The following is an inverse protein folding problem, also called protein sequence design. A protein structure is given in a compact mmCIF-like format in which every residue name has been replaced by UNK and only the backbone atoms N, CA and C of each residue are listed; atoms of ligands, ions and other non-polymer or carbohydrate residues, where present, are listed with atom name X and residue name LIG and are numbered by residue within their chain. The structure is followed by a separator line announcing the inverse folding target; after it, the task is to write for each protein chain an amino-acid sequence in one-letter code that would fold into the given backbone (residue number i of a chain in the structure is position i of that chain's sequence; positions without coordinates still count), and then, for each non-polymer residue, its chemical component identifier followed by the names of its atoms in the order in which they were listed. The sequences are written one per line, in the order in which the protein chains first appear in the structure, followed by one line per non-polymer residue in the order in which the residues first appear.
data_IF_017965136818
#
_entry.id   IF_017965136818
#
_cell.length_a   1.000
_cell.length_b   1.000
_cell.length_c   1.000
_cell.angle_alpha   90.00
_cell.angle_beta   90.00
_cell.angle_gamma   90.00
#
_symmetry.space_group_name_H-M   'P 1'
#
loop_
_entity.id
_entity.type
_entity.pdbx_description
1 polymer ?
#
# COMPACT_ATOMS: atom_id res chain seq x y z
N UNK A 1 -53.02 57.82 20.59
CA UNK A 1 -52.14 57.22 19.32
C UNK A 1 -50.62 57.62 19.98
N UNK A 2 -50.55 56.38 19.00
CA UNK A 2 -48.74 55.78 18.73
C UNK A 2 -48.97 54.42 18.68
N UNK A 3 -48.81 54.12 17.83
CA UNK A 3 -48.45 53.08 16.63
C UNK A 3 -47.41 52.28 16.74
N UNK A 4 -47.27 51.02 16.93
CA UNK A 4 -46.74 49.38 17.20
C UNK A 4 -45.17 49.96 16.18
N UNK A 5 -44.06 49.53 17.11
CA UNK A 5 -42.86 48.76 16.12
C UNK A 5 -42.55 47.08 16.82
N UNK A 6 -42.32 46.47 15.77
CA UNK A 6 -42.34 45.06 15.81
C UNK A 6 -40.74 44.51 16.07
N UNK A 7 -40.98 43.57 17.26
CA UNK A 7 -39.64 42.74 17.71
C UNK A 7 -39.07 41.94 16.65
N UNK A 8 -38.00 42.55 15.47
CA UNK A 8 -37.81 41.04 14.63
C UNK A 8 -36.40 40.51 15.41
N UNK A 9 -36.79 39.50 15.95
CA UNK A 9 -35.88 38.36 15.94
C UNK A 9 -34.71 37.85 15.19
N UNK A 10 -33.54 38.47 15.65
CA UNK A 10 -32.15 38.13 14.12
C UNK A 10 -31.51 37.40 15.34
N UNK A 11 -31.34 35.87 14.57
CA UNK A 11 -30.54 34.69 15.45
C UNK A 11 -29.18 35.00 14.51
N UNK A 12 -28.45 35.02 15.88
CA UNK A 12 -26.98 35.25 15.79
C UNK A 12 -26.35 34.01 15.39
N UNK A 13 -26.21 33.57 14.15
CA UNK A 13 -25.11 32.61 13.87
C UNK A 13 -24.21 33.08 13.99
N UNK A 14 -23.84 31.74 15.23
CA UNK A 14 -22.23 32.00 15.09
C UNK A 14 -21.32 31.44 13.82
N UNK A 15 -20.83 31.69 13.15
CA UNK A 15 -20.08 32.26 12.35
C UNK A 15 -18.51 31.35 13.01
N UNK A 16 -18.65 29.65 13.78
CA UNK A 16 -16.93 29.73 13.62
C UNK A 16 -16.00 30.07 12.50
N UNK A 17 -15.19 30.76 12.43
CA UNK A 17 -14.32 31.13 11.74
C UNK A 17 -13.37 29.79 12.15
N UNK A 18 -12.95 28.99 10.29
CA UNK A 18 -11.99 28.23 10.49
C UNK A 18 -10.70 28.95 11.01
N UNK A 19 -9.89 28.68 11.85
CA UNK A 19 -8.66 29.24 12.31
C UNK A 19 -8.21 27.96 11.34
N UNK A 20 -7.16 28.42 10.33
CA UNK A 20 -6.56 27.78 9.32
C UNK A 20 -5.34 27.45 10.54
N UNK A 21 -5.29 26.16 10.47
CA UNK A 21 -3.45 25.75 11.09
C UNK A 21 -2.46 27.03 10.22
N UNK A 22 -2.18 28.15 10.76
CA UNK A 22 -1.07 28.73 9.95
C UNK A 22 0.34 27.81 10.27
N UNK A 23 0.88 26.87 10.15
CA UNK A 23 2.24 26.10 9.96
C UNK A 23 3.16 27.32 10.46
N UNK A 24 4.16 27.76 11.27
CA UNK A 24 4.96 28.58 11.32
C UNK A 24 6.18 28.71 10.02
N UNK A 25 5.76 28.97 9.63
CA UNK A 25 6.69 29.26 7.94
C UNK A 25 7.71 30.32 8.64
N UNK A 26 9.46 29.97 8.22
CA UNK A 26 10.29 30.78 8.75
C UNK A 26 10.37 31.69 7.73
N UNK A 27 10.67 33.09 8.00
CA UNK A 27 11.19 34.37 7.18
C UNK A 27 11.67 34.12 6.08
N UNK A 28 12.34 33.04 5.77
CA UNK A 28 13.19 32.67 4.43
C UNK A 28 12.61 31.79 3.60
N UNK A 29 11.28 31.54 3.97
CA UNK A 29 10.57 30.17 3.28
C UNK A 29 10.34 30.81 1.47
N UNK A 30 10.92 30.37 0.44
CA UNK A 30 10.12 30.93 -0.76
C UNK A 30 10.54 29.53 -2.02
N UNK A 31 9.34 29.57 -3.03
CA UNK A 31 9.61 28.75 -4.03
C UNK A 31 10.49 29.11 -4.83
N UNK A 32 11.62 28.39 -5.52
CA UNK A 32 12.35 28.78 -6.78
C UNK A 32 12.08 27.49 -7.36
N UNK A 33 12.59 28.10 -8.93
CA UNK A 33 12.95 26.48 -10.07
C UNK A 33 14.11 26.11 -9.96
N UNK A 34 14.50 25.14 -10.53
CA UNK A 34 15.71 24.49 -11.39
C UNK A 34 15.62 23.69 -12.63
N UNK A 35 15.75 24.18 -13.52
CA UNK A 35 15.51 23.95 -14.85
C UNK A 35 13.47 23.82 -15.29
N UNK A 36 12.84 22.39 -15.33
CA UNK A 36 11.60 22.38 -15.30
C UNK A 36 10.69 22.08 -13.88
N UNK A 37 11.57 22.05 -13.03
CA UNK A 37 11.36 21.79 -11.33
C UNK A 37 11.19 23.23 -10.85
N UNK A 38 9.73 23.30 -9.69
CA UNK A 38 9.79 23.91 -9.03
C UNK A 38 9.96 23.53 -7.06
N UNK A 39 10.41 24.56 -6.49
CA UNK A 39 10.57 23.59 -5.17
C UNK A 39 10.31 24.95 -4.17
N UNK A 40 9.33 24.08 -3.13
CA UNK A 40 9.53 24.80 -2.00
C UNK A 40 10.82 24.84 -0.82
N UNK A 41 11.65 26.05 -0.81
CA UNK A 41 13.07 25.86 -0.12
C UNK A 41 12.76 26.09 1.62
N UNK A 42 12.84 25.44 2.43
CA UNK A 42 12.94 25.95 3.55
C UNK A 42 14.25 26.20 4.40
N UNK A 43 14.67 27.00 5.03
CA UNK A 43 16.47 27.32 5.97
C UNK A 43 16.61 28.19 5.37
N UNK A 44 17.37 29.10 5.97
CA UNK A 44 17.80 30.39 5.90
C UNK A 44 19.35 29.96 4.74
N UNK A 45 20.10 28.78 5.12
CA UNK A 45 21.44 29.12 4.63
C UNK A 45 21.19 27.20 3.85
N UNK A 46 20.40 27.04 3.23
CA UNK A 46 20.52 25.50 3.18
C UNK A 46 19.68 24.73 4.18
N UNK A 47 18.90 23.67 3.28
CA UNK A 47 17.61 22.81 4.37
C UNK A 47 17.04 22.28 3.50
N UNK A 48 16.05 22.16 3.55
CA UNK A 48 14.78 21.03 2.87
C UNK A 48 14.14 21.84 1.29
N UNK A 49 14.07 20.80 0.57
CA UNK A 49 13.32 21.24 -0.63
C UNK A 49 12.08 20.16 -0.35
N UNK A 50 11.22 21.25 -0.89
CA UNK A 50 9.70 20.44 -0.95
C UNK A 50 9.37 20.35 -2.96
N UNK A 51 9.41 19.52 -3.51
CA UNK A 51 8.80 19.55 -4.47
C UNK A 51 7.67 20.06 -5.48
N UNK A 52 7.21 21.26 -6.25
CA UNK A 52 6.05 21.51 -5.88
C UNK A 52 5.10 21.33 -7.15
N UNK A 53 6.39 21.26 -8.43
CA UNK A 53 5.83 20.55 -9.75
C UNK A 53 6.75 21.06 -10.89
N UNK A 54 6.10 20.90 -12.09
CA UNK A 54 6.62 21.50 -13.22
C UNK A 54 6.19 23.03 -13.12
N UNK A 55 7.05 23.54 -14.05
CA UNK A 55 7.50 25.01 -14.17
C UNK A 55 6.94 25.32 -15.34
N UNK A 56 5.55 26.05 -14.61
CA UNK A 56 4.11 26.36 -15.39
C UNK A 56 4.30 27.75 -16.49
N UNK A 57 6.15 28.14 -16.13
CA UNK A 57 6.23 29.22 -17.12
C UNK A 57 6.62 28.54 -18.06
N UNK A 58 7.39 27.19 -18.44
CA UNK A 58 8.10 26.83 -19.21
C UNK A 58 7.34 25.60 -20.14
N UNK A 59 5.60 26.37 -21.20
CA UNK A 59 5.15 25.94 -21.63
C UNK A 59 5.64 25.24 -22.80
N UNK A 60 6.54 24.88 -23.06
CA UNK A 60 7.17 24.22 -23.96
C UNK A 60 7.88 22.94 -24.03
N UNK A 61 7.41 22.18 -23.03
CA UNK A 61 8.81 20.80 -22.56
C UNK A 61 7.42 20.09 -21.94
N UNK A 62 7.12 18.92 -22.84
CA UNK A 62 6.50 17.93 -22.45
C UNK A 62 7.26 17.55 -21.85
N UNK A 63 7.16 16.74 -20.31
CA UNK A 63 7.65 16.13 -19.30
C UNK A 63 6.83 14.91 -19.02
N UNK A 64 7.54 14.01 -20.18
CA UNK A 64 7.36 12.76 -20.08
C UNK A 64 7.85 11.76 -18.60
N UNK A 65 8.88 12.43 -18.40
CA UNK A 65 9.84 11.88 -16.86
C UNK A 65 10.24 12.60 -15.95
N UNK A 66 9.85 12.27 -14.72
CA UNK A 66 9.84 13.27 -13.37
C UNK A 66 10.91 12.57 -12.71
N UNK A 67 12.22 13.09 -13.14
CA UNK A 67 13.60 12.89 -12.08
C UNK A 67 13.78 13.21 -11.12
N UNK A 68 13.62 13.10 -9.71
CA UNK A 68 13.09 14.03 -8.29
C UNK A 68 15.03 13.75 -8.09
N UNK A 69 15.83 14.77 -8.01
CA UNK A 69 16.90 14.87 -7.50
C UNK A 69 16.98 14.67 -6.16
N UNK A 70 18.38 14.25 -5.33
CA UNK A 70 18.58 14.27 -3.95
C UNK A 70 18.49 15.63 -3.66
N UNK A 71 18.99 16.58 -3.99
CA UNK A 71 19.17 18.47 -3.84
C UNK A 71 19.44 18.82 -5.42
N UNK A 72 18.98 20.50 -4.60
CA UNK A 72 19.27 21.66 -5.54
C UNK A 72 19.77 22.35 -5.16
N UNK A 73 20.08 23.45 -6.11
CA UNK A 73 21.40 24.03 -5.46
C UNK A 73 21.00 25.80 -6.31
N UNK A 74 20.78 26.71 -4.89
CA UNK A 74 19.88 28.27 -4.87
C UNK A 74 21.07 29.08 -4.19
N UNK A 75 21.25 29.74 -5.33
CA UNK A 75 22.62 30.60 -4.91
C UNK A 75 23.69 30.15 -4.30
N UNK A 76 23.92 30.00 -3.60
CA UNK A 76 25.24 29.19 -2.53
C UNK A 76 25.24 27.93 -2.14
N UNK A 77 23.79 27.88 -1.47
CA UNK A 77 23.06 27.11 -0.86
C UNK A 77 22.52 25.41 -1.80
N UNK A 78 22.60 24.71 -0.57
CA UNK A 78 22.50 23.13 -1.33
C UNK A 78 20.99 22.67 -0.02
N UNK A 79 19.89 22.48 -0.90
CA UNK A 79 18.23 22.33 -0.25
C UNK A 79 18.44 20.86 -1.15
N UNK A 80 17.89 20.01 0.10
CA UNK A 80 18.14 18.55 0.05
C UNK A 80 16.18 18.48 -0.02
N UNK A 81 16.06 17.37 -1.13
CA UNK A 81 14.58 17.10 -1.79
C UNK A 81 14.01 16.39 -0.46
N UNK A 82 13.21 16.37 0.12
CA UNK A 82 12.20 15.20 1.06
C UNK A 82 10.75 14.78 1.07
N UNK A 83 10.33 15.62 0.19
CA UNK A 83 9.12 15.63 0.05
C UNK A 83 8.18 16.25 -1.23
N UNK A 84 7.31 15.43 -1.56
CA UNK A 84 6.67 16.43 -2.83
C UNK A 84 5.58 16.76 -2.54
N UNK A 85 4.66 18.10 -2.72
CA UNK A 85 4.12 19.15 -2.33
C UNK A 85 2.21 18.59 -2.60
N UNK A 86 1.29 18.18 -2.21
CA UNK A 86 0.25 17.81 -2.20
C UNK A 86 -0.37 18.35 -3.64
N UNK A 87 -1.02 17.48 -4.44
CA UNK A 87 -1.59 17.35 -6.04
C UNK A 87 -0.40 18.07 -6.94
N UNK A 88 0.93 17.92 -6.45
CA UNK A 88 1.89 18.16 -7.48
C UNK A 88 1.96 17.72 -9.09
N UNK A 89 1.78 16.83 -9.07
CA UNK A 89 1.25 15.98 -10.45
C UNK A 89 -0.40 15.51 -10.52
N UNK A 90 -1.24 15.89 -9.88
CA UNK A 90 -2.41 15.27 -10.19
C UNK A 90 -2.83 15.87 -11.74
N UNK A 91 -3.58 14.79 -12.18
CA UNK A 91 -3.60 14.71 -13.52
C UNK A 91 -3.25 14.86 -14.74
N UNK A 92 -1.83 15.06 -14.10
CA UNK A 92 -0.84 14.95 -14.94
C UNK A 92 -1.26 14.08 -16.53
N UNK A 93 -1.36 14.55 -17.93
CA UNK A 93 -1.97 13.88 -18.99
C UNK A 93 -0.43 13.67 -19.83
N UNK A 94 0.94 13.58 -19.35
CA UNK A 94 2.09 13.84 -20.19
C UNK A 94 2.92 12.61 -19.57
N UNK A 95 2.96 12.58 -18.11
CA UNK A 95 3.69 11.89 -17.41
C UNK A 95 3.99 10.63 -17.48
N UNK A 96 4.84 10.24 -17.28
CA UNK A 96 4.69 8.36 -18.37
C UNK A 96 5.61 7.41 -17.23
N UNK A 97 6.41 8.26 -16.22
CA UNK A 97 7.71 7.86 -16.03
C UNK A 97 8.19 8.73 -14.49
N UNK A 98 8.08 8.15 -13.47
CA UNK A 98 8.68 8.64 -12.00
C UNK A 98 9.74 7.86 -11.64
N UNK A 99 11.00 8.75 -11.09
CA UNK A 99 12.51 8.56 -10.80
C UNK A 99 12.97 9.01 -9.81
N UNK A 100 12.72 8.61 -8.69
CA UNK A 100 13.75 9.08 -7.54
C UNK A 100 14.81 8.74 -7.17
N UNK A 101 15.46 9.78 -6.72
CA UNK A 101 17.16 9.49 -6.70
C UNK A 101 17.47 8.67 -5.60
N UNK A 102 18.32 7.85 -5.33
CA UNK A 102 18.87 6.94 -4.33
C UNK A 102 19.51 7.37 -3.43
N UNK A 103 19.91 8.50 -3.66
CA UNK A 103 20.60 9.45 -2.58
C UNK A 103 19.59 9.83 -1.66
N UNK A 104 18.44 10.14 -1.74
CA UNK A 104 17.18 10.48 -0.84
C UNK A 104 17.17 9.69 0.06
N UNK A 105 17.52 9.96 1.48
CA UNK A 105 17.13 9.06 2.88
C UNK A 105 15.67 8.87 3.10
N UNK A 106 14.62 9.67 2.88
CA UNK A 106 13.14 9.78 3.22
C UNK A 106 12.44 10.48 1.76
N UNK A 107 11.74 10.45 1.50
CA UNK A 107 10.70 10.74 0.66
C UNK A 107 9.24 10.94 1.22
N UNK A 108 8.59 11.98 1.56
CA UNK A 108 7.58 11.79 1.33
C UNK A 108 6.41 12.41 0.37
N UNK A 109 5.52 11.50 -0.15
CA UNK A 109 4.54 12.09 -0.53
C UNK A 109 3.34 12.39 -0.72
N UNK A 110 2.87 13.31 -0.42
CA UNK A 110 1.45 13.88 0.06
C UNK A 110 0.71 13.50 -0.90
N UNK A 111 -0.73 14.28 -0.37
CA UNK A 111 -2.11 13.92 -0.85
C UNK A 111 -2.02 14.09 -2.23
N UNK A 112 -2.63 13.29 -2.94
CA UNK A 112 -3.15 12.92 -4.38
C UNK A 112 -2.07 13.69 -5.34
N UNK A 113 -0.64 13.65 -4.87
CA UNK A 113 0.40 13.60 -6.13
C UNK A 113 0.36 13.61 -7.31
N UNK A 114 0.18 12.11 -7.02
CA UNK A 114 0.14 11.39 -8.36
C UNK A 114 -1.65 11.05 -8.43
N UNK A 115 -2.04 11.56 -8.56
CA UNK A 115 -3.23 11.29 -8.63
C UNK A 115 -4.22 11.40 -10.02
N UNK A 116 -4.70 10.38 -10.86
CA UNK A 116 -5.45 10.39 -11.76
C UNK A 116 -4.14 10.94 -13.00
N UNK A 117 -3.30 10.39 -13.11
CA UNK A 117 -1.94 10.29 -14.02
C UNK A 117 -2.52 9.27 -15.28
N UNK A 118 -3.45 9.68 -16.20
CA UNK A 118 -3.27 8.11 -16.82
C UNK A 118 -2.17 7.98 -17.83
N UNK A 119 -1.17 8.20 -17.99
CA UNK A 119 -0.32 7.56 -18.81
C UNK A 119 1.26 7.42 -17.25
N UNK A 120 0.87 7.37 -16.66
CA UNK A 120 2.27 7.05 -15.64
C UNK A 120 2.03 5.52 -15.59
N UNK A 121 2.80 4.57 -15.69
CA UNK A 121 2.92 3.20 -16.00
C UNK A 121 4.29 3.10 -15.30
N UNK A 122 5.15 4.07 -14.44
CA UNK A 122 6.24 3.12 -14.29
C UNK A 122 6.90 4.68 -12.70
N UNK A 123 6.92 3.54 -11.71
CA UNK A 123 7.42 4.57 -10.56
C UNK A 123 8.71 3.94 -10.02
N UNK A 124 9.49 4.46 -9.77
CA UNK A 124 11.23 3.87 -9.26
C UNK A 124 11.30 4.95 -7.80
N UNK A 125 11.20 3.72 -6.94
CA UNK A 125 11.53 4.38 -5.83
C UNK A 125 13.15 3.84 -5.60
N UNK A 126 14.07 4.59 -5.80
CA UNK A 126 15.74 4.06 -5.36
C UNK A 126 15.97 4.44 -4.09
N UNK A 127 15.02 5.32 -3.86
CA UNK A 127 15.83 5.81 -2.36
C UNK A 127 15.31 4.56 -1.57
N UNK A 128 15.83 4.72 -0.23
CA UNK A 128 15.52 3.33 0.55
C UNK A 128 14.23 3.37 1.78
N UNK A 129 13.55 4.81 1.90
CA UNK A 129 12.52 5.09 2.83
C UNK A 129 11.69 6.18 1.61
N UNK A 130 10.51 5.53 1.56
CA UNK A 130 9.20 6.18 0.89
C UNK A 130 8.18 5.93 1.78
N UNK A 131 7.31 7.00 2.20
CA UNK A 131 5.89 7.55 2.95
C UNK A 131 4.87 8.12 2.41
N UNK A 132 3.74 8.10 2.13
CA UNK A 132 3.01 9.15 2.03
C UNK A 132 2.21 9.47 3.25
N UNK A 133 1.44 11.15 3.55
CA UNK A 133 0.51 11.48 4.02
C UNK A 133 -0.90 10.49 3.96
N UNK A 134 -1.05 10.05 2.74
CA UNK A 134 -2.27 9.33 3.04
C UNK A 134 -2.29 8.05 2.28
N UNK A 135 -3.62 7.49 1.54
CA UNK A 135 -3.65 6.50 0.98
C UNK A 135 -3.46 6.96 -0.55
N UNK A 136 -3.56 8.57 -0.88
CA UNK A 136 -4.42 8.75 -2.03
C UNK A 136 -3.28 9.26 -2.99
N UNK A 137 -2.16 9.55 -2.43
CA UNK A 137 -0.94 9.69 -3.17
C UNK A 137 -0.96 9.64 -4.86
N UNK A 138 -1.33 8.26 -4.86
CA UNK A 138 -1.26 7.15 -6.29
C UNK A 138 -3.17 6.97 -6.64
N UNK A 139 -4.15 8.15 -6.20
CA UNK A 139 -5.83 7.76 -6.24
C UNK A 139 -5.87 7.41 -7.76
N UNK A 140 -6.66 6.32 -8.33
CA UNK A 140 -7.14 6.23 -9.62
C UNK A 140 -5.73 6.34 -10.76
N UNK A 141 -4.91 5.29 -10.55
CA UNK A 141 -3.88 5.35 -11.28
C UNK A 141 -3.79 4.43 -12.31
N UNK A 142 -3.05 4.66 -13.69
CA UNK A 142 -2.87 3.44 -15.13
C UNK A 142 -3.25 2.57 -14.43
N UNK A 143 -3.65 1.23 -14.82
CA UNK A 143 -4.22 -0.24 -14.48
C UNK A 143 -2.81 -1.04 -15.04
N UNK A 144 -1.65 0.02 -16.26
CA UNK A 144 -0.48 -0.71 -16.28
C UNK A 144 0.85 -0.45 -15.26
N UNK A 145 0.42 0.51 -13.95
CA UNK A 145 1.59 0.92 -13.31
C UNK A 145 2.80 -0.43 -12.64
N UNK A 146 3.45 0.18 -13.10
CA UNK A 146 4.60 -0.68 -11.48
C UNK A 146 5.28 0.24 -11.00
N UNK A 147 5.70 -0.46 -9.51
CA UNK A 147 6.53 -0.14 -9.02
C UNK A 147 7.25 -0.82 -8.37
N UNK A 148 8.56 0.23 -8.75
CA UNK A 148 10.46 -0.58 -8.90
C UNK A 148 11.15 0.05 -7.80
N UNK A 149 12.09 -0.52 -7.74
CA UNK A 149 12.95 -0.08 -6.78
C UNK A 149 12.89 -0.29 -5.13
N UNK A 150 13.83 -0.33 -4.40
CA UNK A 150 14.28 -0.87 -2.93
C UNK A 150 13.26 -0.08 -2.29
N UNK A 151 13.06 1.12 -2.14
CA UNK A 151 12.11 2.04 -1.86
C UNK A 151 10.49 1.24 -1.95
N UNK A 152 10.15 0.33 -2.47
CA UNK A 152 8.73 -0.28 -2.77
C UNK A 152 8.58 -0.71 -1.29
N UNK A 153 9.18 -1.52 -0.92
CA UNK A 153 9.11 -2.38 0.64
C UNK A 153 8.26 -0.86 1.59
N UNK A 154 9.37 -0.05 1.83
CA UNK A 154 8.67 0.89 3.12
C UNK A 154 7.51 1.72 2.50
N UNK A 155 7.33 2.09 1.27
CA UNK A 155 6.05 2.77 1.07
C UNK A 155 4.77 1.76 1.13
N UNK A 156 5.03 0.10 0.43
CA UNK A 156 4.07 -0.92 1.19
C UNK A 156 3.51 -1.52 2.10
N UNK A 157 4.63 -0.75 3.07
CA UNK A 157 4.67 -1.25 4.25
C UNK A 157 3.39 0.37 5.51
N UNK A 158 3.98 1.28 5.23
CA UNK A 158 3.34 2.60 4.92
C UNK A 158 2.04 2.99 4.54
N UNK A 159 1.59 2.23 2.95
CA UNK A 159 0.33 2.19 2.29
C UNK A 159 -0.79 1.11 3.79
N UNK A 160 0.32 -0.51 3.59
CA UNK A 160 -0.57 -1.47 4.40
C UNK A 160 -1.24 -0.83 5.78
N UNK A 161 -0.32 -0.12 7.11
CA UNK A 161 -0.74 0.31 7.99
C UNK A 161 -1.48 1.33 7.83
N UNK A 162 -1.74 2.22 7.19
CA UNK A 162 -3.38 3.45 6.20
C UNK A 162 -4.29 2.81 6.34
N UNK A 163 -4.22 1.77 5.46
CA UNK A 163 -5.30 0.41 5.12
C UNK A 163 -6.13 -0.06 6.72
N UNK A 164 -4.94 -0.60 7.49
CA UNK A 164 -5.63 -0.97 8.56
C UNK A 164 -6.46 -0.10 9.62
N UNK A 165 -5.96 1.64 9.28
CA UNK A 165 -6.23 2.34 10.29
C UNK A 165 -7.45 2.65 9.08
N UNK A 166 -7.53 3.26 8.15
CA UNK A 166 -8.91 3.50 7.16
C UNK A 166 -10.10 2.40 7.07
N UNK A 167 -9.57 0.90 7.52
CA UNK A 167 -10.84 0.25 7.83
C UNK A 167 -10.87 -0.39 9.15
N UNK A 168 -10.51 0.57 10.23
CA UNK A 168 -11.05 0.37 11.33
C UNK A 168 -10.98 -0.86 11.68
N UNK A 169 -9.12 -1.51 11.85
CA UNK A 169 -9.30 -2.81 12.49
C UNK A 169 -8.38 -2.61 13.49
N UNK A 170 -8.47 -3.27 14.33
CA UNK A 170 -8.07 -3.41 15.73
C UNK A 170 -6.83 -4.25 15.58
N UNK A 171 -5.76 -3.07 15.91
CA UNK A 171 -4.37 -3.93 16.28
C UNK A 171 -4.41 -4.81 17.48
N UNK A 172 -3.91 -5.97 17.36
CA UNK A 172 -3.66 -6.95 18.49
C UNK A 172 -3.12 -7.80 19.14
N UNK A 173 -2.42 -8.46 20.05
CA UNK A 173 -1.83 -8.94 20.37
C UNK A 173 -2.15 -10.66 19.99
N UNK A 174 -1.95 -10.80 18.81
CA UNK A 174 -2.53 -12.50 18.10
C UNK A 174 -1.67 -14.30 19.05
N UNK A 175 -0.96 -13.51 19.91
CA UNK A 175 -0.09 -14.32 20.71
C UNK A 175 -0.46 -14.66 21.99
N UNK A 176 -1.62 -13.86 22.27
CA UNK A 176 -2.51 -14.08 23.43
C UNK A 176 -3.98 -14.14 23.31
N UNK A 177 -4.43 -14.71 21.94
CA UNK A 177 -5.63 -14.71 21.30
C UNK A 177 -5.43 -16.38 20.83
N UNK A 178 -7.29 -16.94 21.65
CA UNK A 178 -7.15 -18.15 21.26
C UNK A 178 -7.21 -18.56 19.44
N UNK A 179 -7.17 -19.92 18.94
CA UNK A 179 -6.94 -19.79 17.79
C UNK A 179 -8.61 -19.77 17.11
N UNK A 180 -9.64 -19.68 17.54
CA UNK A 180 -11.18 -19.50 17.18
C UNK A 180 -11.09 -17.87 17.02
N UNK A 181 -10.45 -17.38 17.85
CA UNK A 181 -10.44 -15.36 17.55
C UNK A 181 -9.72 -15.31 16.60
N UNK A 182 -8.46 -15.98 16.75
CA UNK A 182 -7.73 -15.49 15.26
C UNK A 182 -8.02 -16.25 13.93
N UNK A 183 -9.03 -16.75 13.72
CA UNK A 183 -9.49 -17.00 12.24
C UNK A 183 -10.77 -16.65 12.24
N UNK A 184 -11.50 -15.94 13.28
CA UNK A 184 -12.71 -15.13 13.27
C UNK A 184 -11.66 -13.41 12.44
N UNK A 185 -10.44 -12.91 13.21
CA UNK A 185 -9.93 -12.40 12.58
C UNK A 185 -9.27 -12.14 11.41
N UNK A 186 -8.84 -13.40 10.71
CA UNK A 186 -8.32 -13.69 9.59
C UNK A 186 -9.42 -13.92 8.60
N UNK A 187 -10.80 -14.47 8.93
CA UNK A 187 -11.67 -14.42 8.31
C UNK A 187 -12.19 -12.87 7.74
N UNK A 188 -12.51 -11.96 8.69
CA UNK A 188 -12.97 -10.70 8.74
C UNK A 188 -11.67 -10.46 7.90
N UNK A 189 -10.76 -10.22 7.90
CA UNK A 189 -9.73 -9.72 6.67
C UNK A 189 -9.94 -9.88 5.33
N UNK A 190 -9.80 -11.31 5.56
CA UNK A 190 -10.43 -12.01 4.24
C UNK A 190 -11.47 -11.08 3.38
N UNK A 191 -13.07 -10.95 4.19
CA UNK A 191 -13.93 -10.28 3.69
C UNK A 191 -13.68 -8.63 3.46
N UNK A 192 -12.83 -8.05 4.41
CA UNK A 192 -12.38 -6.75 3.58
C UNK A 192 -12.03 -6.61 2.25
N UNK A 193 -10.63 -7.55 2.43
CA UNK A 193 -9.85 -7.88 1.29
C UNK A 193 -10.84 -7.89 0.38
N UNK A 194 -11.46 -8.60 -0.11
CA UNK A 194 -12.41 -9.25 -1.46
C UNK A 194 -13.16 -8.60 -1.82
N UNK A 195 -13.76 -7.37 -0.54
CA UNK A 195 -14.94 -6.37 -1.49
C UNK A 195 -13.74 -5.14 -1.44
N UNK A 196 -12.71 -4.80 -1.41
CA UNK A 196 -11.41 -3.86 -1.68
C UNK A 196 -11.26 -3.84 -2.98
N UNK A 197 -11.06 -5.46 -3.32
CA UNK A 197 -10.38 -5.99 -4.11
C UNK A 197 -11.41 -6.35 -5.56
N UNK A 198 -10.78 -6.11 -7.39
CA UNK A 198 -11.69 -6.53 -7.73
C UNK A 198 -10.76 -7.37 -8.48
N UNK A 199 -11.22 -8.40 -9.36
CA UNK A 199 -10.73 -9.13 -10.45
C UNK A 199 -10.02 -8.48 -11.59
N UNK A 200 -10.35 -7.44 -11.69
CA UNK A 200 -9.98 -6.46 -13.32
C UNK A 200 -8.47 -6.93 -13.15
N UNK A 201 -7.82 -6.45 -14.59
CA UNK A 201 -6.49 -6.61 -14.97
C UNK A 201 -5.86 -5.44 -14.53
N UNK A 202 -4.68 -5.75 -13.85
CA UNK A 202 -3.29 -4.88 -13.56
C UNK A 202 -2.42 -5.25 -14.25
N UNK A 203 -1.38 -4.70 -14.59
CA UNK A 203 -0.05 -5.51 -15.05
C UNK A 203 0.69 -6.00 -14.02
N UNK A 204 0.93 -4.92 -13.40
CA UNK A 204 1.33 -6.28 -12.56
C UNK A 204 0.66 -6.03 -10.34
N UNK A 205 -0.65 -7.04 -11.04
CA UNK A 205 -1.53 -7.63 -10.04
C UNK A 205 -0.85 -8.34 -9.09
N UNK A 206 0.10 -8.88 -9.11
CA UNK A 206 0.87 -9.78 -8.14
C UNK A 206 1.54 -8.77 -7.10
N UNK A 207 1.81 -7.68 -7.46
CA UNK A 207 2.59 -7.10 -6.76
C UNK A 207 1.76 -6.27 -5.67
N UNK A 208 1.90 -6.30 -4.21
CA UNK A 208 1.08 -5.78 -3.66
C UNK A 208 1.23 -4.10 -3.54
N UNK A 209 1.66 -3.52 -3.82
CA UNK A 209 1.34 -2.23 -3.45
C UNK A 209 0.25 -1.50 -5.15
N UNK A 210 1.04 -2.42 -6.07
CA UNK A 210 -0.23 -2.65 -7.30
C UNK A 210 -1.34 -2.72 -7.10
N UNK A 211 -1.84 -3.94 -6.15
CA UNK A 211 -3.04 -4.36 -5.33
C UNK A 211 -3.78 -3.19 -4.76
N UNK A 212 -3.29 -2.80 -3.28
CA UNK A 212 -3.32 -1.20 -2.93
C UNK A 212 -4.19 -0.21 -3.84
N UNK A 213 -2.87 0.13 -5.03
CA UNK A 213 -3.41 1.60 -5.87
C UNK A 213 -4.32 1.66 -7.01
N UNK A 214 -4.48 0.26 -7.33
CA UNK A 214 -5.15 -0.38 -8.42
C UNK A 214 -6.67 -1.01 -7.94
N UNK A 215 -6.76 -1.44 -6.86
CA UNK A 215 -8.03 -2.23 -6.64
C UNK A 215 -7.96 -3.50 -7.22
N UNK A 216 -6.80 -3.43 -7.50
CA UNK A 216 -7.26 -4.90 -8.49
C UNK A 216 -5.85 -6.16 -8.36
N UNK A 217 -6.14 -7.35 -8.30
CA UNK A 217 -5.36 -8.46 -8.04
C UNK A 217 -5.05 -9.74 -8.29
N UNK A 218 -4.04 -10.81 -8.95
CA UNK A 218 -4.35 -11.59 -9.00
C UNK A 218 -4.53 -12.50 -7.56
N UNK A 219 -4.17 -13.87 -8.12
CA UNK A 219 -4.14 -15.03 -6.71
C UNK A 219 -2.81 -14.28 -6.09
N UNK A 220 -1.21 -14.25 -6.41
CA UNK A 220 -0.76 -13.65 -5.64
C UNK A 220 -0.71 -12.40 -5.19
N UNK A 221 -1.16 -11.49 -5.77
CA UNK A 221 -1.46 -10.06 -5.18
C UNK A 221 -2.52 -10.02 -3.94
N UNK A 222 -3.27 -11.40 -4.21
CA UNK A 222 -4.43 -11.55 -2.62
C UNK A 222 -3.88 -12.14 -2.05
N UNK A 223 -3.11 -13.02 -1.94
CA UNK A 223 -1.78 -13.75 -1.11
C UNK A 223 -1.09 -12.70 -0.27
N UNK A 224 -0.29 -12.20 -0.85
CA UNK A 224 0.57 -11.19 -0.50
C UNK A 224 0.04 -9.90 0.45
N UNK A 225 -1.02 -9.05 -0.24
CA UNK A 225 -1.70 -8.14 0.68
C UNK A 225 -2.40 -8.57 1.56
N UNK A 226 -3.04 -9.71 1.88
CA UNK A 226 -3.48 -10.39 2.90
C UNK A 226 -2.61 -10.55 3.80
N UNK A 227 -1.35 -11.49 3.59
CA UNK A 227 -0.16 -11.73 4.48
C UNK A 227 0.29 -10.27 4.76
N UNK A 228 0.37 -8.88 4.42
CA UNK A 228 0.72 -8.00 4.92
C UNK A 228 0.11 -7.19 5.56
N UNK A 229 -1.09 -7.52 5.14
CA UNK A 229 -2.67 -6.71 6.27
C UNK A 229 -2.52 -7.59 8.34
N UNK A 230 -2.44 -9.16 7.57
CA UNK A 230 -2.62 -9.66 8.77
C UNK A 230 -1.38 -9.46 9.44
N UNK A 231 -0.04 -8.79 9.67
CA UNK A 231 1.04 -8.84 10.20
C UNK A 231 0.69 -7.28 10.74
N UNK A 232 0.46 -6.22 10.00
CA UNK A 232 -0.18 -4.62 10.48
C UNK A 232 -1.25 -5.04 11.24
N UNK A 233 -2.41 -5.74 11.44
CA UNK A 233 -2.75 -6.49 12.22
C UNK A 233 -2.38 -6.90 13.42
N UNK A 234 -1.31 -7.17 13.75
CA UNK A 234 -0.56 -7.85 15.01
C UNK A 234 -0.43 -9.33 14.94
N UNK A 235 -0.82 -10.01 13.70
CA UNK A 235 -0.42 -11.47 13.53
C UNK A 235 0.90 -11.57 13.52
N UNK A 236 1.23 -12.74 13.75
CA UNK A 236 2.74 -13.08 13.84
C UNK A 236 3.25 -13.42 12.40
N UNK A 237 4.46 -12.46 12.07
CA UNK A 237 4.86 -12.95 10.72
C UNK A 237 4.99 -13.80 10.63
N UNK A 238 5.85 -15.13 11.36
CA UNK A 238 6.84 -16.42 11.41
C UNK A 238 5.00 -17.14 11.43
N UNK A 239 3.88 -17.17 11.61
CA UNK A 239 2.84 -17.54 11.36
C UNK A 239 1.98 -17.85 10.14
N UNK A 240 1.66 -16.41 8.72
CA UNK A 240 1.27 -16.70 8.04
C UNK A 240 2.43 -16.41 7.22
N UNK A 241 2.34 -17.45 6.17
CA UNK A 241 3.12 -17.52 4.83
C UNK A 241 2.30 -17.62 3.35
N UNK A 242 3.32 -16.65 2.35
CA UNK A 242 2.38 -16.95 0.87
C UNK A 242 3.43 -17.71 0.45
N UNK A 243 2.17 -18.76 -0.01
CA UNK A 243 2.29 -20.04 -0.99
C UNK A 243 1.89 -19.97 -2.10
N UNK A 244 2.84 -21.11 -3.44
CA UNK A 244 2.12 -21.19 -4.50
C UNK A 244 2.07 -22.48 -5.10
N UNK A 245 0.97 -23.20 -5.79
CA UNK A 245 1.15 -24.74 -5.79
C UNK A 245 2.11 -24.81 -7.61
N UNK A 246 3.09 -24.69 -7.38
CA UNK A 246 3.82 -24.22 -8.85
C UNK A 246 3.71 -23.79 -10.49
N UNK A 247 2.23 -23.61 -10.10
CA UNK A 247 1.20 -23.59 -11.77
C UNK A 247 0.55 -22.27 -11.40
N UNK A 248 0.86 -20.93 -10.91
CA UNK A 248 0.66 -19.65 -10.89
C UNK A 248 -0.85 -19.78 -9.91
N UNK A 249 -1.10 -20.80 -8.99
CA UNK A 249 -2.04 -20.41 -7.80
C UNK A 249 -1.02 -20.19 -6.42
N UNK A 250 -1.78 -18.91 -5.87
CA UNK A 250 -0.92 -18.38 -4.98
C UNK A 250 -1.97 -18.10 -3.72
N UNK A 251 -1.58 -19.14 -2.19
CA UNK A 251 -2.77 -18.83 -1.60
C UNK A 251 -2.01 -18.54 -0.22
N UNK A 252 -2.60 -18.12 1.40
CA UNK A 252 -1.41 -18.20 2.15
C UNK A 252 -1.57 -20.03 3.19
N UNK A 253 -0.35 -19.98 3.81
CA UNK A 253 -0.63 -20.27 4.67
C UNK A 253 -0.60 -20.09 6.36
N UNK A 254 -1.85 -20.74 6.94
CA UNK A 254 -1.61 -19.81 7.93
C UNK A 254 -1.51 -20.97 9.49
N UNK A 255 -0.81 -20.70 10.41
CA UNK A 255 -0.15 -21.63 12.07
C UNK A 255 -1.28 -21.47 12.65
N UNK A 256 -2.46 -22.29 13.15
CA UNK A 256 -3.54 -22.48 13.47
C UNK A 256 -3.38 -23.84 14.73
N UNK A 257 -4.07 -23.98 16.00
CA UNK A 257 -3.98 -25.24 16.44
C UNK A 257 -2.71 -26.09 16.49
N UNK A 258 -1.80 -25.14 16.51
CA UNK A 258 -0.25 -26.32 16.32
C UNK A 258 0.10 -26.64 14.67
N UNK A 259 -0.65 -26.60 14.06
CA UNK A 259 -0.82 -26.79 12.53
C UNK A 259 -0.66 -25.89 11.52
N UNK A 260 -0.20 -25.85 10.06
CA UNK A 260 0.06 -24.92 9.20
C UNK A 260 -1.70 -25.85 8.63
N UNK A 261 -2.56 -24.41 8.28
CA UNK A 261 -3.48 -24.43 7.72
C UNK A 261 -3.36 -23.66 5.93
N UNK A 262 -4.26 -23.95 5.00
CA UNK A 262 -4.33 -22.90 3.86
C UNK A 262 -5.58 -22.10 4.02
N UNK A 263 -5.20 -21.36 3.28
CA UNK A 263 -6.28 -20.06 3.16
C UNK A 263 -6.08 -19.77 1.52
N UNK A 264 -6.96 -20.10 0.97
CA UNK A 264 -7.11 -18.93 -0.11
C UNK A 264 -8.10 -18.06 -0.37
N UNK A 265 -8.02 -16.83 0.12
CA UNK A 265 -8.65 -15.46 0.23
C UNK A 265 -9.52 -15.42 -0.76
N UNK A 266 -9.20 -15.20 -1.98
CA UNK A 266 -10.07 -15.08 -3.18
C UNK A 266 -11.30 -16.04 -3.08
N UNK A 267 -11.15 -17.11 -3.26
CA UNK A 267 -11.69 -18.56 -3.35
C UNK A 267 -12.74 -18.44 -2.17
N UNK A 268 -13.00 -17.97 -1.04
CA UNK A 268 -14.02 -17.96 -0.21
C UNK A 268 -15.08 -17.17 -0.35
N UNK A 269 -16.33 -17.72 -0.48
CA UNK A 269 -17.58 -16.97 -0.77
C UNK A 269 -18.47 -16.06 0.29
N UNK A 270 -17.13 -15.47 0.95
CA UNK A 270 -17.99 -13.98 1.92
C UNK A 270 -18.92 -13.77 2.13
N UNK A 271 -19.51 -13.45 0.78
CA UNK A 271 -20.68 -12.61 0.73
C UNK A 271 -22.18 -13.89 1.34
N UNK A 272 -21.55 -15.23 1.20
CA UNK A 272 -22.60 -16.34 1.93
C UNK A 272 -22.89 -16.25 3.01
N UNK A 273 -21.70 -15.50 4.34
CA UNK A 273 -21.40 -15.77 5.24
C UNK A 273 -21.39 -14.47 6.50
N UNK A 274 -22.52 -14.41 7.06
CA UNK A 274 -22.11 -13.56 8.16
C UNK A 274 -21.08 -13.41 9.09
N UNK A 275 -20.93 -14.69 9.33
CA UNK A 275 -19.82 -14.57 10.41
C UNK A 275 -18.89 -16.03 10.82
N UNK A 276 -17.59 -16.06 10.75
CA UNK A 276 -17.01 -17.33 10.73
C UNK A 276 -17.86 -18.45 10.74
N UNK A 277 -18.18 -18.80 11.84
CA UNK A 277 -18.87 -20.14 12.35
C UNK A 277 -19.79 -20.71 11.21
N UNK A 278 -20.52 -19.59 10.15
CA UNK A 278 -21.45 -20.42 9.49
C UNK A 278 -20.06 -21.10 8.22
N UNK A 279 -19.64 -20.03 8.12
CA UNK A 279 -18.35 -20.60 6.99
C UNK A 279 -17.80 -21.56 7.54
N UNK A 280 -17.65 -21.93 8.78
CA UNK A 280 -16.58 -22.99 9.16
C UNK A 280 -16.93 -24.16 8.73
N UNK A 281 -18.80 -24.53 9.02
CA UNK A 281 -19.31 -25.93 8.62
C UNK A 281 -19.92 -25.74 7.19
N UNK A 282 -19.95 -24.82 6.77
CA UNK A 282 -20.38 -25.36 5.25
C UNK A 282 -19.30 -25.26 4.24
N UNK A 283 -17.96 -24.32 4.55
CA UNK A 283 -17.37 -23.91 3.88
C UNK A 283 -16.20 -23.67 4.15
N UNK A 284 -15.25 -24.42 5.08
CA UNK A 284 -14.46 -24.02 6.27
C UNK A 284 -13.21 -22.86 5.46
N UNK A 285 -13.08 -21.86 5.66
CA UNK A 285 -11.66 -21.13 5.01
C UNK A 285 -10.51 -21.42 5.45
N UNK A 286 -10.07 -22.54 6.35
CA UNK A 286 -9.13 -22.61 6.94
C UNK A 286 -8.95 -24.34 6.76
N UNK A 287 -8.40 -24.89 5.96
CA UNK A 287 -7.91 -26.02 5.21
C UNK A 287 -7.17 -26.65 5.04
N UNK A 288 -7.16 -27.95 5.32
CA UNK A 288 -6.01 -29.23 5.17
C UNK A 288 -5.60 -29.00 3.53
N UNK A 289 -4.25 -30.09 3.55
CA UNK A 289 -3.84 -29.96 1.97
C UNK A 289 -4.72 -30.56 1.03
N UNK A 290 -5.60 -31.33 1.41
CA UNK A 290 -6.23 -32.17 0.47
C UNK A 290 -7.60 -31.75 -0.34
N UNK A 291 -8.17 -31.29 1.06
CA UNK A 291 -9.09 -29.66 0.11
C UNK A 291 -8.64 -28.85 -0.06
N UNK A 292 -7.80 -28.56 -0.06
CA UNK A 292 -7.14 -27.21 -0.79
C UNK A 292 -6.83 -27.55 -2.04
N UNK A 293 -6.29 -28.43 -2.69
CA UNK A 293 -6.11 -29.27 -3.80
C UNK A 293 -7.66 -29.31 -4.41
N UNK A 294 -8.62 -29.59 -3.68
CA UNK A 294 -9.69 -30.16 -4.38
C UNK A 294 -10.38 -28.61 -4.93
N UNK A 295 -9.92 -27.23 -3.73
CA UNK A 295 -10.63 -26.37 -4.24
C UNK A 295 -9.79 -25.48 -5.34
N UNK A 296 -8.60 -25.69 -5.58
CA UNK A 296 -7.64 -24.98 -6.44
C UNK A 296 -8.08 -25.51 -7.44
N UNK A 297 -8.28 -26.86 -7.71
CA UNK A 297 -8.44 -28.00 -8.78
C UNK A 297 -7.47 -27.96 -10.03
N UNK A 298 -6.12 -28.09 -8.78
CA UNK A 298 -4.88 -28.70 -9.33
C UNK A 298 -4.37 -29.69 -9.12
N UNK A 299 -3.95 -30.02 -10.71
CA UNK A 299 -3.25 -31.39 -10.37
C UNK A 299 -1.92 -31.69 -9.76
N UNK A 300 -1.06 -30.43 -9.05
CA UNK A 300 -0.25 -30.38 -8.53
C UNK A 300 0.31 -30.99 -7.06
N UNK A 301 0.88 -31.70 -6.84
CA UNK A 301 1.30 -32.48 -5.90
C UNK A 301 1.61 -31.92 -4.64
N UNK A 302 0.53 -31.64 -3.60
CA UNK A 302 0.84 -30.82 -2.62
C UNK A 302 2.40 -30.78 -1.86
N UNK A 303 2.95 -32.36 -1.63
CA UNK A 303 4.41 -32.33 -1.51
C UNK A 303 5.37 -31.48 -2.22
N UNK A 304 4.93 -30.84 -3.42
CA UNK A 304 5.51 -29.77 -4.55
C UNK A 304 5.32 -28.50 -4.67
N UNK A 305 4.29 -28.13 -3.21
CA UNK A 305 3.97 -26.60 -2.79
C UNK A 305 5.13 -25.87 -1.96
N UNK A 306 4.86 -24.69 -2.69
CA UNK A 306 6.52 -24.10 -2.29
C UNK A 306 5.83 -22.87 -1.19
N UNK A 307 6.29 -22.46 -0.56
CA UNK A 307 6.44 -21.28 0.47
C UNK A 307 7.31 -20.20 -0.55
N UNK A 308 6.57 -18.91 -0.85
CA UNK A 308 7.32 -17.74 -1.10
C UNK A 308 7.98 -16.95 -0.16
N UNK A 309 9.41 -16.69 -0.32
CA UNK A 309 10.12 -15.35 0.28
C UNK A 309 10.20 -14.08 0.21
N UNK A 310 9.37 -13.82 -1.05
CA UNK A 310 8.59 -12.73 -1.61
C UNK A 310 7.21 -12.46 -0.95
N UNK A 311 7.46 -11.24 -0.17
CA UNK A 311 6.13 -10.96 0.54
C UNK A 311 5.70 -10.04 -0.52
N UNK A 312 5.99 -8.92 -0.81
CA UNK A 312 5.81 -8.00 -1.85
C UNK A 312 5.46 -8.35 -3.15
N UNK A 313 6.65 -8.52 -3.80
CA UNK A 313 6.23 -9.06 -5.64
C UNK A 313 6.80 -7.92 -6.44
N UNK A 314 7.33 -7.53 -6.10
CA UNK A 314 8.55 -6.33 -7.17
C UNK A 314 9.54 -6.70 -7.15
N UNK A 315 10.08 -6.65 -8.48
CA UNK A 315 11.33 -7.11 -8.99
C UNK A 315 12.89 -7.31 -8.17
N UNK A 316 13.01 -6.28 -7.55
CA UNK A 316 14.36 -6.45 -7.04
C UNK A 316 13.70 -6.54 -5.09
N UNK A 317 12.90 -7.19 -4.72
CA UNK A 317 13.06 -8.00 -3.49
C UNK A 317 13.72 -8.86 -3.08
N UNK A 318 14.10 -9.95 -3.95
CA UNK A 318 15.06 -10.52 -4.05
C UNK A 318 16.46 -10.19 -4.60
N UNK A 319 16.59 -9.68 -5.38
CA UNK A 319 17.94 -9.18 -6.36
C UNK A 319 18.47 -10.54 -6.95
N UNK A 320 17.48 -11.21 -7.31
CA UNK A 320 17.76 -12.62 -7.78
C UNK A 320 18.50 -13.52 -7.00
N UNK A 321 18.30 -13.35 -5.77
CA UNK A 321 18.59 -15.34 -4.55
C UNK A 321 17.08 -15.59 -5.10
N UNK A 322 17.29 -16.97 -4.52
CA UNK A 322 16.21 -18.16 -4.06
C UNK A 322 15.02 -17.23 -3.38
N UNK A 323 14.14 -17.26 -4.53
CA UNK A 323 12.97 -16.43 -3.46
C UNK A 323 11.76 -17.27 -3.05
N UNK A 324 11.85 -18.71 -3.01
CA UNK A 324 10.87 -19.93 -2.49
C UNK A 324 11.17 -20.89 -2.18
N UNK A 325 11.25 -21.41 -1.38
CA UNK A 325 11.61 -22.79 -0.67
C UNK A 325 10.45 -24.48 -0.90
N UNK A 326 10.40 -25.70 -1.06
CA UNK A 326 9.25 -26.46 -1.04
C UNK A 326 8.92 -26.64 0.88
N UNK A 327 7.12 -25.97 0.59
CA UNK A 327 6.76 -25.74 2.29
C UNK A 327 6.85 -26.89 2.90
N UNK A 328 7.29 -27.95 2.96
CA UNK A 328 7.92 -28.93 4.24
C UNK A 328 9.25 -28.98 4.47
N UNK A 329 10.40 -29.05 3.26
CA UNK A 329 11.50 -29.02 3.54
C UNK A 329 11.73 -27.34 4.35
N UNK A 330 11.59 -26.03 4.36
CA UNK A 330 11.18 -25.00 4.69
C UNK A 330 10.73 -25.08 6.53
N UNK A 331 9.44 -25.96 6.53
CA UNK A 331 9.29 -26.30 7.62
C UNK A 331 9.97 -26.76 8.75
N UNK A 332 10.66 -27.99 8.12
CA UNK A 332 11.72 -28.54 8.89
C UNK A 332 13.03 -27.99 9.15
N UNK A 333 13.64 -27.39 8.34
CA UNK A 333 15.08 -26.11 8.62
C UNK A 333 14.34 -25.08 9.58
N UNK A 334 13.33 -25.10 9.61
CA UNK A 334 12.75 -23.90 10.76
C UNK A 334 12.49 -24.47 11.61
N UNK A 335 11.99 -25.74 12.03
CA UNK A 335 11.20 -26.21 13.07
C UNK A 335 10.18 -25.64 13.56
N UNK A 336 9.39 -25.64 12.49
CA UNK A 336 7.87 -24.57 12.71
C UNK A 336 6.57 -25.34 12.89
N UNK A 337 6.99 -27.06 12.39
CA UNK A 337 5.82 -27.71 12.86
C UNK A 337 5.66 -28.64 11.21
N UNK A 338 4.05 -29.52 11.53
CA UNK A 338 3.52 -29.86 9.99
C UNK A 338 2.47 -29.01 9.59
N UNK A 339 1.96 -29.26 8.53
CA UNK A 339 1.12 -28.88 7.72
C UNK A 339 -0.20 -30.00 8.25
N UNK A 340 -1.34 -29.45 8.42
CA UNK A 340 -2.83 -30.01 8.28
C UNK A 340 -3.23 -31.08 7.11
#
# INVERSE_FOLDING_TARGET
MKFINLTLLVLAGSFVSSRAVEEKRTLNDKQQCDGSLCYWISGPNGGTATLVGFDSSNKKQSQKTLNIPYSVKFEKYTYLVDSVLESAFSGNRELQEVNVSSSIKTLNVSHRTFAECPNLTRVVFNNQKVTASNLYAFYNPNKNIAFLGRGVKSYTDDQTDKLIFDWNIDVQNFSKIDDYHRKVALFNLGKRLVRYLSNSSAKDAGNAITAIKTRAANSAGYARLFRLLAIAMGYPSKEILVAHDGNGNYFNYVKLDGYWYNISVKDIPYDKYQEYYEAEWQYPPFVDMKTQKKRLNTKADPSNWYVMFSNYGYSDEFRGQQSYDKFDQYLKQNNLGSRK
#
